data_IF_361832074539
#
_entry.id   IF_361832074539
#
_cell.length_a   1.000
_cell.length_b   1.000
_cell.length_c   1.000
_cell.angle_alpha   90.00
_cell.angle_beta   90.00
_cell.angle_gamma   90.00
#
_symmetry.space_group_name_H-M   'P 1'
#
loop_
_entity.id
_entity.type
_entity.pdbx_description
1 polymer ?
#
# COMPACT_ATOMS: atom_id res chain seq x y z
N UNK A 1 3.50 7.72 2.30
CA UNK A 1 5.15 7.39 1.94
C UNK A 1 5.87 7.78 0.87
N UNK A 2 6.95 8.27 0.61
CA UNK A 2 7.77 8.85 -0.85
C UNK A 2 7.85 7.82 -1.55
N UNK A 3 6.67 7.88 -2.76
CA UNK A 3 7.36 6.69 -4.01
C UNK A 3 8.17 7.44 -4.61
N UNK A 4 9.14 6.74 -4.62
CA UNK A 4 10.64 6.37 -5.29
C UNK A 4 10.45 6.90 -6.55
N UNK A 5 10.74 7.78 -7.22
CA UNK A 5 10.37 7.69 -9.05
C UNK A 5 11.29 6.70 -9.65
N UNK A 6 11.11 5.31 -9.70
CA UNK A 6 11.96 4.24 -10.30
C UNK A 6 12.54 5.04 -11.64
N UNK A 7 11.62 5.56 -12.42
CA UNK A 7 12.24 5.75 -13.81
C UNK A 7 12.89 6.94 -13.85
N UNK A 8 13.33 7.74 -12.75
CA UNK A 8 13.59 9.14 -12.63
C UNK A 8 14.77 8.61 -12.41
N UNK A 9 15.41 7.49 -11.97
CA UNK A 9 16.68 7.05 -10.98
C UNK A 9 17.01 6.35 -11.95
N UNK A 10 16.28 5.48 -13.37
CA UNK A 10 17.02 4.68 -14.46
C UNK A 10 17.56 5.84 -14.87
N UNK A 11 16.89 6.77 -15.64
CA UNK A 11 17.69 7.99 -16.63
C UNK A 11 18.60 8.25 -16.03
N UNK A 12 18.36 8.85 -15.00
CA UNK A 12 19.81 9.43 -13.99
C UNK A 12 20.74 8.97 -14.08
N UNK A 13 20.79 7.01 -13.86
CA UNK A 13 21.37 6.42 -14.32
C UNK A 13 22.17 6.28 -15.48
N UNK A 14 21.84 5.86 -16.28
CA UNK A 14 21.92 6.26 -17.80
C UNK A 14 22.41 7.29 -18.30
N UNK A 15 22.55 8.71 -17.80
CA UNK A 15 23.23 9.54 -18.01
C UNK A 15 24.30 9.82 -17.56
N UNK A 16 24.94 9.07 -16.13
CA UNK A 16 25.63 9.02 -15.74
C UNK A 16 26.69 8.22 -16.44
N UNK A 17 26.24 6.72 -16.84
CA UNK A 17 26.73 6.20 -18.11
C UNK A 17 27.26 6.54 -19.34
N UNK A 18 26.53 7.21 -19.66
CA UNK A 18 26.91 8.11 -21.03
C UNK A 18 27.61 9.41 -20.89
N UNK A 19 27.88 10.23 -19.87
CA UNK A 19 28.68 10.99 -19.15
C UNK A 19 30.21 10.17 -19.30
N UNK A 20 30.49 8.87 -18.19
CA UNK A 20 31.78 8.50 -18.00
C UNK A 20 32.11 7.79 -19.48
N UNK A 21 31.26 7.15 -20.31
CA UNK A 21 31.72 6.76 -21.91
C UNK A 21 32.63 8.40 -22.66
N UNK A 22 31.75 9.16 -22.46
CA UNK A 22 32.38 10.35 -22.62
C UNK A 22 33.74 10.71 -22.43
N UNK A 23 33.69 10.33 -21.02
CA UNK A 23 35.03 10.79 -20.47
C UNK A 23 36.18 9.60 -21.10
N UNK A 24 36.17 8.31 -21.37
CA UNK A 24 37.00 7.31 -21.72
C UNK A 24 36.93 7.53 -22.83
N UNK A 25 36.34 8.14 -23.61
CA UNK A 25 36.56 8.25 -25.63
C UNK A 25 37.79 9.60 -25.79
N UNK A 26 37.01 10.52 -24.74
CA UNK A 26 37.91 11.57 -24.35
C UNK A 26 39.63 11.24 -23.88
N UNK A 27 39.56 10.42 -23.84
CA UNK A 27 41.20 10.24 -23.34
C UNK A 27 41.70 10.64 -21.57
N UNK A 28 40.61 11.06 -20.64
CA UNK A 28 40.45 11.56 -19.79
C UNK A 28 40.53 10.84 -18.42
N UNK A 29 40.89 9.60 -18.71
CA UNK A 29 40.81 8.79 -17.52
C UNK A 29 42.28 7.69 -18.09
N UNK A 30 42.97 7.18 -17.45
CA UNK A 30 43.94 6.29 -17.16
C UNK A 30 42.81 4.47 -17.02
N UNK A 31 43.84 3.48 -17.49
CA UNK A 31 42.99 2.44 -18.05
C UNK A 31 42.41 1.68 -16.48
N UNK A 32 43.30 1.87 -15.43
CA UNK A 32 43.19 1.40 -14.37
C UNK A 32 41.74 2.07 -13.79
N UNK A 33 41.23 3.24 -13.74
CA UNK A 33 40.33 3.86 -13.44
C UNK A 33 39.38 3.77 -13.90
N UNK A 34 39.20 3.83 -15.32
CA UNK A 34 38.18 3.32 -16.17
C UNK A 34 37.51 1.91 -15.74
N UNK A 35 38.43 0.75 -15.66
CA UNK A 35 38.24 -0.72 -15.04
C UNK A 35 37.65 -0.72 -13.66
N UNK A 36 38.25 0.15 -12.97
CA UNK A 36 37.65 0.12 -11.31
C UNK A 36 35.67 0.87 -11.52
N UNK A 37 35.60 2.12 -12.49
CA UNK A 37 34.48 2.89 -12.82
C UNK A 37 33.55 1.52 -13.33
N UNK A 38 33.95 1.15 -14.29
CA UNK A 38 33.23 0.55 -14.90
C UNK A 38 32.65 -1.41 -13.88
N UNK A 39 33.61 -1.43 -12.92
CA UNK A 39 33.23 -2.25 -11.92
C UNK A 39 31.72 -1.35 -11.17
N UNK A 40 32.07 -0.48 -10.54
CA UNK A 40 31.41 -0.18 -9.86
C UNK A 40 29.73 0.37 -10.72
N UNK A 41 30.29 0.48 -11.58
CA UNK A 41 28.96 0.53 -12.47
C UNK A 41 27.90 -0.29 -12.90
N UNK A 42 28.48 -1.16 -12.83
CA UNK A 42 27.88 -3.00 -12.82
C UNK A 42 27.46 -3.48 -11.41
N UNK A 43 28.53 -2.73 -10.49
CA UNK A 43 27.07 -3.15 -9.03
C UNK A 43 26.41 -2.67 -8.85
N UNK A 44 26.07 -1.38 -9.13
CA UNK A 44 25.43 -0.35 -9.30
C UNK A 44 23.62 -0.64 -10.06
N UNK A 45 24.25 -1.11 -11.77
CA UNK A 45 23.17 -2.06 -11.97
C UNK A 45 22.50 -3.30 -11.02
N UNK A 46 23.53 -3.90 -10.61
CA UNK A 46 23.23 -5.47 -9.83
C UNK A 46 22.39 -5.09 -8.85
N UNK A 47 22.44 -4.01 -7.89
CA UNK A 47 21.63 -3.19 -6.67
C UNK A 47 20.31 -2.67 -7.47
N UNK A 48 20.40 -2.26 -8.18
CA UNK A 48 18.97 -1.26 -9.32
C UNK A 48 17.86 -2.45 -9.74
N UNK A 49 18.70 -3.23 -10.49
CA UNK A 49 17.73 -4.38 -10.53
C UNK A 49 16.99 -5.53 -9.69
N UNK A 50 18.06 -5.71 -8.24
CA UNK A 50 17.23 -6.76 -7.23
C UNK A 50 16.76 -6.03 -6.25
N UNK A 51 16.75 -4.23 -6.21
CA UNK A 51 15.85 -3.44 -5.26
C UNK A 51 14.53 -3.10 -5.78
N UNK A 52 15.15 -2.72 -7.23
CA UNK A 52 13.93 -2.13 -7.77
C UNK A 52 12.45 -2.69 -8.60
N UNK A 53 13.71 -3.96 -8.98
CA UNK A 53 12.36 -5.09 -9.48
C UNK A 53 11.80 -5.83 -8.13
N UNK A 54 12.20 -6.17 -7.29
CA UNK A 54 10.98 -7.00 -6.43
C UNK A 54 10.46 -5.33 -6.00
N UNK A 55 8.99 -5.67 -6.39
CA UNK A 55 7.83 -5.68 -4.79
C UNK A 55 7.79 -6.53 -4.21
N UNK A 56 8.64 -5.96 -3.26
CA UNK A 56 7.70 -6.53 -1.85
C UNK A 56 6.89 -6.15 -1.07
N UNK A 57 5.50 -6.86 -1.60
CA UNK A 57 4.37 -6.35 -1.16
C UNK A 57 4.44 -6.92 0.66
N UNK A 58 4.26 -5.72 1.65
CA UNK A 58 4.29 -5.60 2.77
C UNK A 58 2.76 -6.71 3.34
N UNK A 59 3.75 -7.95 3.61
CA UNK A 59 2.42 -8.90 4.11
C UNK A 59 3.09 -8.94 5.59
N UNK A 60 2.09 -9.90 6.49
CA UNK A 60 1.95 -9.74 7.64
C UNK A 60 3.60 -10.45 8.15
N UNK A 61 4.10 -11.21 7.32
CA UNK A 61 5.26 -11.77 7.62
C UNK A 61 6.63 -11.14 7.24
N UNK A 62 6.39 -9.67 6.63
CA UNK A 62 7.56 -9.26 6.49
C UNK A 62 7.35 -7.80 6.80
N UNK A 63 6.44 -7.29 7.31
CA UNK A 63 5.87 -5.70 7.21
C UNK A 63 5.45 -5.53 8.73
N UNK A 64 5.10 -6.46 9.91
CA UNK A 64 4.50 -6.09 11.04
C UNK A 64 3.11 -5.26 10.85
N UNK A 65 2.46 -5.43 9.54
CA UNK A 65 0.95 -5.50 9.16
C UNK A 65 0.30 -6.64 9.85
N UNK A 66 -0.53 -5.98 11.35
CA UNK A 66 -1.63 -7.11 11.61
C UNK A 66 -2.51 -7.37 10.36
N UNK A 67 -2.44 -9.05 10.48
CA UNK A 67 -3.31 -9.44 9.62
C UNK A 67 -4.55 -9.51 9.20
N UNK A 68 -5.16 -8.71 10.03
CA UNK A 68 -6.21 -7.84 9.70
C UNK A 68 -6.56 -6.34 8.43
N UNK A 69 -5.18 -6.38 8.10
CA UNK A 69 -4.91 -5.04 7.29
C UNK A 69 -4.30 -5.84 6.13
N UNK A 70 -4.17 -7.04 5.75
CA UNK A 70 -3.95 -7.91 4.63
C UNK A 70 -5.01 -8.15 3.64
N UNK A 71 -5.09 -7.87 2.44
CA UNK A 71 -6.08 -8.90 1.62
C UNK A 71 -6.33 -10.61 1.68
N UNK A 72 -7.52 -10.69 1.83
CA UNK A 72 -7.81 -12.30 2.38
C UNK A 72 -7.25 -12.55 1.28
N UNK A 73 -6.12 -14.03 1.96
CA UNK A 73 -5.57 -15.01 0.79
C UNK A 73 -6.45 -15.84 0.49
N UNK A 74 -6.89 -15.16 -1.16
CA UNK A 74 -7.41 -16.49 -1.35
C UNK A 74 -7.03 -17.53 -2.46
N UNK A 75 -5.82 -17.55 -2.50
CA UNK A 75 -4.73 -18.80 -2.77
C UNK A 75 -4.04 -19.54 -2.40
N UNK A 76 -4.57 -19.44 -0.94
CA UNK A 76 -4.79 -20.85 -0.22
C UNK A 76 -5.78 -21.78 -0.04
N UNK A 77 -5.84 -22.68 -1.76
CA UNK A 77 -6.64 -23.46 -1.74
C UNK A 77 -6.74 -23.90 -0.15
N UNK A 78 -7.91 -24.33 0.01
CA UNK A 78 -8.35 -24.51 1.71
C UNK A 78 -8.13 -25.86 1.55
N UNK A 79 -6.99 -26.56 1.88
CA UNK A 79 -5.96 -27.90 1.83
C UNK A 79 -7.23 -28.63 2.73
N UNK A 80 -8.20 -29.40 2.93
CA UNK A 80 -8.89 -30.28 3.91
C UNK A 80 -8.28 -30.98 4.64
N UNK A 81 -8.25 -30.67 5.97
CA UNK A 81 -7.16 -30.85 7.18
C UNK A 81 -6.00 -29.79 7.40
N UNK A 82 -6.07 -28.40 6.55
CA UNK A 82 -5.12 -27.63 7.26
C UNK A 82 -5.97 -27.27 8.71
N UNK A 83 -5.40 -27.43 10.11
CA UNK A 83 -5.49 -26.73 11.17
C UNK A 83 -5.59 -25.20 11.41
N UNK A 84 -6.46 -24.35 10.60
CA UNK A 84 -6.22 -23.06 10.64
C UNK A 84 -6.73 -22.79 12.22
N UNK A 85 -6.00 -21.42 12.79
CA UNK A 85 -5.94 -21.52 14.13
C UNK A 85 -7.60 -20.68 14.42
N UNK A 86 -8.26 -21.73 14.99
CA UNK A 86 -9.45 -20.67 15.15
C UNK A 86 -10.78 -21.72 14.90
N UNK A 87 -11.91 -21.70 15.51
CA UNK A 87 -13.20 -21.48 15.04
C UNK A 87 -13.74 -21.62 13.60
N UNK A 88 -14.10 -21.97 13.09
CA UNK A 88 -14.73 -22.22 11.20
C UNK A 88 -15.17 -20.52 11.58
N UNK A 89 -15.01 -19.25 10.85
CA UNK A 89 -16.02 -18.13 10.96
C UNK A 89 -17.33 -18.37 10.36
N UNK A 90 -18.43 -18.63 11.04
CA UNK A 90 -19.84 -18.36 11.03
C UNK A 90 -20.05 -17.01 10.77
N UNK A 91 -20.96 -16.65 9.70
CA UNK A 91 -20.80 -15.16 9.66
C UNK A 91 -21.79 -15.09 10.47
N UNK A 92 -22.52 -15.70 11.70
CA UNK A 92 -23.44 -15.13 12.64
C UNK A 92 -22.30 -14.46 13.53
N UNK A 93 -23.78 -13.01 13.76
CA UNK A 93 -23.32 -11.93 14.56
C UNK A 93 -23.60 -12.09 15.73
N UNK A 94 -22.68 -11.98 16.90
CA UNK A 94 -22.88 -11.92 17.98
C UNK A 94 -24.17 -10.97 18.59
N UNK A 95 -24.81 -11.41 19.32
CA UNK A 95 -25.82 -10.54 19.48
C UNK A 95 -26.32 -9.92 20.49
N UNK A 96 -25.05 -9.07 21.24
CA UNK A 96 -24.72 -7.87 21.79
C UNK A 96 -23.63 -6.96 20.77
N UNK A 97 -23.78 -7.12 19.69
CA UNK A 97 -22.96 -6.21 18.52
C UNK A 97 -24.35 -5.47 17.83
N UNK A 98 -24.25 -3.82 18.35
CA UNK A 98 -24.98 -2.97 17.56
C UNK A 98 -24.30 -2.54 16.64
N UNK A 99 -24.68 -1.90 15.63
CA UNK A 99 -24.39 -1.10 14.17
C UNK A 99 -24.96 0.19 13.78
N UNK A 100 -25.08 1.28 14.23
CA UNK A 100 -25.65 2.43 14.18
C UNK A 100 -25.00 3.22 12.34
N UNK A 101 -25.87 3.27 11.37
CA UNK A 101 -25.08 4.14 10.31
C UNK A 101 -26.00 5.30 10.03
N UNK A 102 -24.78 6.20 9.63
CA UNK A 102 -25.78 7.74 9.74
C UNK A 102 -24.92 8.23 8.34
N UNK A 103 -26.11 8.57 7.52
CA UNK A 103 -25.60 9.16 6.40
C UNK A 103 -26.19 11.01 6.13
N UNK A 104 -24.82 11.44 5.64
CA UNK A 104 -24.73 12.74 5.56
C UNK A 104 -24.34 12.88 3.85
N UNK A 105 -25.32 13.74 3.02
CA UNK A 105 -24.83 14.22 1.74
C UNK A 105 -24.62 15.77 1.57
N UNK A 106 -23.18 16.15 1.23
CA UNK A 106 -23.03 17.39 1.41
C UNK A 106 -23.06 17.97 -0.41
N UNK A 107 -23.67 18.82 -0.36
CA UNK A 107 -23.70 19.84 -1.86
C UNK A 107 -22.34 20.26 -1.94
N UNK A 108 -22.09 20.65 -3.56
CA UNK A 108 -21.04 21.16 -3.90
C UNK A 108 -21.69 21.70 -5.09
N UNK A 109 -21.07 23.43 -4.62
CA UNK A 109 -21.76 24.64 -5.61
C UNK A 109 -20.66 25.18 -6.15
N UNK A 110 -19.45 24.90 -6.04
CA UNK A 110 -18.57 25.65 -6.88
C UNK A 110 -17.19 24.35 -7.16
N UNK A 111 -17.06 24.03 -8.33
CA UNK A 111 -15.71 23.18 -8.59
C UNK A 111 -14.20 24.07 -7.85
N UNK A 112 -13.52 22.95 -6.89
CA UNK A 112 -12.71 23.10 -6.44
C UNK A 112 -10.98 23.81 -7.73
N UNK A 113 -11.36 22.72 -8.45
CA UNK A 113 -10.00 23.13 -9.41
C UNK A 113 -9.94 24.88 -9.97
N UNK A 114 -11.22 25.24 -10.99
CA UNK A 114 -11.46 25.86 -11.81
C UNK A 114 -12.21 26.92 -10.72
N UNK A 115 -13.38 26.88 -10.16
CA UNK A 115 -13.83 27.77 -9.31
C UNK A 115 -14.97 28.19 -10.01
N UNK A 116 -15.98 27.18 -11.24
CA UNK A 116 -16.45 27.29 -11.65
C UNK A 116 -18.23 27.08 -11.09
N UNK A 117 -19.42 27.70 -10.98
CA UNK A 117 -20.81 27.16 -10.34
C UNK A 117 -21.53 26.32 -10.83
N UNK A 118 -21.67 24.93 -9.79
CA UNK A 118 -22.05 23.58 -10.44
C UNK A 118 -23.38 23.74 -9.84
N UNK A 119 -23.78 24.97 -9.29
CA UNK A 119 -25.55 24.45 -8.63
C UNK A 119 -26.45 23.88 -9.50
N UNK A 120 -26.46 24.34 -11.07
CA UNK A 120 -27.07 23.87 -11.94
C UNK A 120 -26.84 22.72 -12.74
N UNK A 121 -25.60 22.14 -12.57
CA UNK A 121 -24.76 21.16 -12.95
C UNK A 121 -25.37 19.56 -12.59
N UNK A 122 -26.17 18.66 -13.24
CA UNK A 122 -26.56 17.25 -11.98
C UNK A 122 -25.65 16.63 -11.77
N UNK A 123 -25.87 16.35 -10.43
CA UNK A 123 -24.70 15.23 -10.21
C UNK A 123 -24.69 13.68 -10.46
N UNK A 124 -23.33 13.76 -11.12
CA UNK A 124 -22.89 12.49 -11.98
C UNK A 124 -22.75 10.99 -10.83
N UNK A 125 -22.23 11.66 -9.81
CA UNK A 125 -22.41 10.39 -8.64
C UNK A 125 -21.89 11.13 -7.55
N UNK A 126 -21.81 10.66 -6.29
CA UNK A 126 -21.50 10.91 -4.88
C UNK A 126 -20.17 10.11 -4.54
N UNK A 127 -18.62 10.95 -3.93
CA UNK A 127 -18.13 9.98 -3.36
C UNK A 127 -18.35 9.63 -1.69
N UNK A 128 -18.35 8.88 -1.39
CA UNK A 128 -18.39 8.01 -0.27
C UNK A 128 -17.04 8.38 0.47
N UNK A 129 -17.01 9.28 1.90
CA UNK A 129 -16.18 8.98 2.63
C UNK A 129 -17.18 7.63 4.15
N UNK A 130 -16.93 7.04 4.53
CA UNK A 130 -17.30 6.17 5.77
C UNK A 130 -16.07 6.74 7.07
N UNK A 131 -17.02 6.86 8.27
CA UNK A 131 -16.10 7.08 9.03
C UNK A 131 -16.66 5.83 10.08
N UNK A 132 -15.75 5.48 10.62
CA UNK A 132 -16.49 3.88 11.52
C UNK A 132 -15.95 4.16 12.76
N UNK A 133 -16.49 4.58 13.40
CA UNK A 133 -16.27 4.43 15.33
C UNK A 133 -16.70 3.43 15.54
N UNK A 134 -15.59 2.30 16.09
CA UNK A 134 -16.16 1.72 17.21
C UNK A 134 -16.35 1.69 18.50
N UNK A 135 -17.29 1.59 19.32
CA UNK A 135 -17.59 1.84 20.71
C UNK A 135 -17.68 0.44 21.19
N UNK A 136 -17.02 0.29 22.82
CA UNK A 136 -16.92 -1.03 23.34
C UNK A 136 -17.62 -0.92 24.71
N UNK A 137 -18.60 -1.23 24.56
CA UNK A 137 -19.39 -1.68 26.49
C UNK A 137 -19.90 -2.81 27.11
N UNK A 138 -19.50 -2.38 28.21
CA UNK A 138 -19.41 -3.59 28.90
C UNK A 138 -20.83 -3.95 29.75
N UNK A 139 -21.58 -5.27 29.03
CA UNK A 139 -22.66 -5.64 29.62
C UNK A 139 -22.41 -6.46 30.81
N UNK A 140 -22.68 -6.65 31.49
CA UNK A 140 -22.48 -7.69 33.04
C UNK A 140 -24.27 -7.78 33.47
N UNK A 141 -24.62 -9.47 33.43
CA UNK A 141 -26.29 -9.66 33.93
C UNK A 141 -25.98 -10.82 34.64
N UNK A 142 -25.89 -10.19 35.97
CA UNK A 142 -26.15 -10.97 37.21
C UNK A 142 -27.39 -11.47 37.26
N UNK A 143 -27.68 -13.25 37.17
CA UNK A 143 -28.39 -14.19 37.77
C UNK A 143 -28.43 -14.28 39.18
N UNK A 144 -29.29 -14.29 39.96
CA UNK A 144 -29.40 -14.70 41.82
C UNK A 144 -30.03 -15.72 41.19
N UNK A 145 -29.84 -16.95 42.15
CA UNK A 145 -30.40 -18.23 42.37
C UNK A 145 -31.06 -18.13 43.64
N UNK A 146 -32.10 -18.07 44.01
CA UNK A 146 -33.08 -18.25 44.88
C UNK A 146 -32.84 -19.58 44.87
N UNK A 147 -32.24 -20.21 46.39
CA UNK A 147 -32.55 -21.47 47.24
C UNK A 147 -33.47 -21.73 47.93
#
# INVERSE_FOLDING_TARGET
MSNVNKQSLREEFDTLKARFERLCTEGKMGSESQSLIQALLMLFELLMAVFMEKRTTKDSKNSSKPSSQTDKDNTAASQPGAKGKGKDENNARSGNTRTVETVQVAEVHVCETCGEHLGNTPCAGHERRTKIDIIFEIAASTRTIAG
#
